data_IF_262134522271
#
_entry.id   IF_262134522271
#
_cell.length_a   1.000
_cell.length_b   1.000
_cell.length_c   1.000
_cell.angle_alpha   90.00
_cell.angle_beta   90.00
_cell.angle_gamma   90.00
#
_symmetry.space_group_name_H-M   'P 1'
#
loop_
_entity.id
_entity.type
_entity.pdbx_description
1 polymer ?
#
# COMPACT_ATOMS: atom_id res chain seq x y z
N UNK A 1 -4.67 -14.27 -21.64
CA UNK A 1 -4.39 -13.69 -20.74
C UNK A 1 -2.61 -13.59 -20.32
N UNK A 2 -1.75 -12.62 -20.74
CA UNK A 2 -0.29 -12.86 -20.75
C UNK A 2 0.07 -11.91 -19.00
N UNK A 3 0.79 -12.90 -18.57
CA UNK A 3 0.93 -12.29 -16.79
C UNK A 3 1.72 -11.26 -17.06
N UNK A 4 1.78 -10.26 -16.15
CA UNK A 4 1.97 -9.17 -15.89
C UNK A 4 3.75 -8.99 -15.61
N UNK A 5 4.62 -8.18 -16.67
CA UNK A 5 5.66 -8.50 -16.17
C UNK A 5 6.13 -8.43 -14.91
N UNK A 6 7.28 -8.57 -14.53
CA UNK A 6 8.19 -8.15 -13.39
C UNK A 6 8.42 -6.70 -12.96
N UNK A 7 8.12 -5.71 -14.00
CA UNK A 7 8.38 -4.53 -13.79
C UNK A 7 6.92 -3.95 -13.46
N UNK A 8 6.05 -4.27 -14.39
CA UNK A 8 4.70 -3.70 -13.73
C UNK A 8 4.25 -4.17 -11.97
N UNK A 9 4.65 -5.54 -11.50
CA UNK A 9 4.46 -5.90 -10.42
C UNK A 9 5.02 -4.95 -9.46
N UNK A 10 6.14 -4.50 -9.78
CA UNK A 10 6.38 -3.45 -8.97
C UNK A 10 6.09 -1.68 -8.63
N UNK A 11 5.08 -1.68 -9.65
CA UNK A 11 4.44 -0.36 -9.86
C UNK A 11 5.44 0.65 -10.85
N UNK A 12 6.54 -0.24 -11.85
CA UNK A 12 6.78 0.64 -12.64
C UNK A 12 6.24 0.79 -14.16
N UNK A 13 5.08 1.94 -13.96
CA UNK A 13 3.82 2.11 -14.98
C UNK A 13 4.22 3.09 -14.47
N UNK A 14 3.91 4.14 -15.80
CA UNK A 14 3.90 5.80 -15.64
C UNK A 14 2.53 6.10 -15.18
N UNK A 15 2.12 7.11 -14.33
CA UNK A 15 1.30 7.56 -13.43
C UNK A 15 1.03 8.87 -13.28
N UNK A 16 -0.08 9.72 -13.24
CA UNK A 16 0.38 11.03 -13.33
C UNK A 16 0.38 11.27 -11.54
N UNK A 17 1.07 12.14 -11.69
CA UNK A 17 1.50 12.35 -10.03
C UNK A 17 0.39 13.45 -9.60
N UNK A 18 -0.18 14.63 -10.40
CA UNK A 18 -1.19 15.15 -9.77
C UNK A 18 -2.31 14.26 -9.34
N UNK A 19 -2.88 14.07 -8.34
CA UNK A 19 -4.39 13.47 -7.88
C UNK A 19 -5.37 13.33 -8.75
N UNK A 20 -5.50 14.89 -8.97
CA UNK A 20 -6.76 15.42 -9.49
C UNK A 20 -6.76 14.78 -10.93
N UNK A 21 -5.41 15.21 -11.53
CA UNK A 21 -5.50 14.64 -13.19
C UNK A 21 -5.12 12.86 -13.04
N UNK A 22 -4.64 11.90 -11.84
CA UNK A 22 -4.81 10.74 -12.02
C UNK A 22 -6.24 10.43 -11.40
N UNK A 23 -7.32 10.91 -10.53
CA UNK A 23 -8.45 10.16 -10.68
C UNK A 23 -9.06 10.96 -11.93
N UNK A 24 -9.62 11.99 -12.49
CA UNK A 24 -9.73 12.73 -13.74
C UNK A 24 -11.54 12.52 -13.44
N UNK A 25 -11.89 12.32 -14.66
CA UNK A 25 -13.24 12.42 -13.97
C UNK A 25 -14.00 11.30 -13.68
N UNK A 26 -13.72 10.19 -13.30
CA UNK A 26 -13.53 9.02 -12.70
C UNK A 26 -14.63 9.06 -11.84
N UNK A 27 -16.36 8.96 -12.35
CA UNK A 27 -17.39 8.23 -11.34
C UNK A 27 -17.29 7.53 -10.63
N UNK A 28 -16.45 7.40 -10.06
CA UNK A 28 -16.26 6.00 -8.44
C UNK A 28 -15.88 6.62 -7.27
N UNK A 29 -16.75 7.95 -6.52
CA UNK A 29 -17.18 7.85 -5.62
C UNK A 29 -18.48 7.21 -4.80
N UNK A 30 -18.08 5.57 -5.31
CA UNK A 30 -18.71 4.90 -4.81
C UNK A 30 -18.56 4.75 -3.59
N UNK A 31 -19.87 4.54 -2.24
CA UNK A 31 -19.22 4.77 -1.31
C UNK A 31 -18.66 3.37 -1.15
N UNK A 32 -17.10 3.53 0.04
CA UNK A 32 -15.84 2.93 0.24
C UNK A 32 -16.68 1.54 0.68
N UNK A 33 -16.02 0.58 0.82
CA UNK A 33 -16.75 -0.68 1.43
C UNK A 33 -15.85 -0.50 2.77
N UNK A 34 -16.58 -0.56 3.74
CA UNK A 34 -15.49 -0.49 5.14
C UNK A 34 -15.11 -1.57 5.42
N UNK A 35 -13.97 -1.63 5.41
CA UNK A 35 -12.51 -3.08 5.25
C UNK A 35 -12.36 -2.87 6.63
N UNK A 36 -11.82 -4.44 7.20
CA UNK A 36 -11.22 -4.09 8.74
C UNK A 36 -9.75 -4.22 8.41
N UNK A 37 -9.03 -3.41 9.40
CA UNK A 37 -7.59 -3.79 9.37
C UNK A 37 -7.01 -5.64 9.61
N UNK A 38 -8.26 -5.86 10.19
CA UNK A 38 -8.12 -7.43 10.65
C UNK A 38 -7.92 -8.47 9.15
N UNK A 39 -8.81 -7.87 8.54
CA UNK A 39 -9.16 -8.47 7.27
C UNK A 39 -8.09 -8.50 5.75
N UNK A 40 -6.87 -7.30 6.27
CA UNK A 40 -5.59 -7.60 5.54
C UNK A 40 -4.65 -7.99 6.09
N UNK A 41 -3.79 -8.75 5.65
CA UNK A 41 -3.08 -9.47 6.64
C UNK A 41 -1.69 -8.82 5.85
N UNK A 42 -0.26 -9.25 6.87
CA UNK A 42 0.77 -8.41 6.46
C UNK A 42 1.48 -9.34 5.42
N UNK A 43 1.96 -9.00 4.74
CA UNK A 43 2.96 -10.22 3.80
C UNK A 43 4.19 -10.96 4.72
N UNK A 44 3.84 -11.93 4.69
CA UNK A 44 4.13 -13.16 5.68
C UNK A 44 5.93 -14.09 4.94
N UNK A 45 6.32 -13.18 4.03
CA UNK A 45 8.09 -13.65 3.46
C UNK A 45 8.88 -13.14 4.11
N UNK A 46 9.85 -13.53 4.03
CA UNK A 46 11.12 -13.34 5.17
C UNK A 46 11.70 -11.86 5.21
N UNK A 47 11.99 -11.47 3.59
CA UNK A 47 12.01 -10.28 3.66
C UNK A 47 11.11 -8.98 4.31
N UNK A 48 9.96 -8.92 4.11
CA UNK A 48 8.92 -8.16 4.91
C UNK A 48 9.06 -8.75 6.44
N UNK A 49 8.89 -9.68 6.72
CA UNK A 49 9.29 -9.60 8.16
C UNK A 49 10.73 -8.80 8.61
N UNK A 50 11.43 -9.20 8.33
CA UNK A 50 13.29 -8.65 8.32
C UNK A 50 12.72 -7.09 8.22
N UNK A 51 11.97 -6.24 7.47
CA UNK A 51 11.38 -5.09 7.40
C UNK A 51 10.69 -4.36 8.96
N UNK A 52 9.78 -5.34 8.87
CA UNK A 52 8.98 -5.28 10.11
C UNK A 52 9.76 -5.08 11.43
N UNK A 53 10.78 -6.35 11.89
CA UNK A 53 11.24 -6.44 12.94
C UNK A 53 12.21 -5.14 13.03
N UNK A 54 12.77 -4.39 12.10
CA UNK A 54 13.78 -3.27 11.76
C UNK A 54 12.66 -1.94 11.99
N UNK A 55 11.93 -2.07 11.61
CA UNK A 55 11.06 -0.73 11.77
C UNK A 55 10.52 -0.48 12.91
N UNK A 56 9.62 -1.40 13.54
CA UNK A 56 9.40 -1.56 14.75
C UNK A 56 10.94 -1.23 15.94
N UNK A 57 11.77 -1.84 15.57
CA UNK A 57 12.63 -1.39 16.60
C UNK A 57 13.58 0.02 16.70
N UNK A 58 13.85 0.62 15.53
CA UNK A 58 13.92 1.75 15.26
C UNK A 58 13.48 3.26 14.68
N UNK A 59 11.77 3.00 14.77
CA UNK A 59 11.08 3.65 14.77
C UNK A 59 10.61 4.42 15.62
N UNK A 60 10.31 5.16 16.18
CA UNK A 60 9.13 5.87 17.58
C UNK A 60 7.81 5.11 17.22
N UNK A 61 7.16 4.62 18.25
CA UNK A 61 6.03 3.94 18.10
C UNK A 61 5.09 4.98 17.54
N UNK A 62 4.56 5.93 17.73
CA UNK A 62 4.03 6.61 17.08
C UNK A 62 4.23 6.50 15.41
N UNK A 63 5.70 7.31 15.19
CA UNK A 63 6.02 6.98 13.56
C UNK A 63 5.64 5.62 12.99
N UNK A 64 6.20 4.30 13.83
CA UNK A 64 5.77 3.10 13.28
C UNK A 64 3.99 2.59 13.02
N UNK A 65 3.23 3.54 14.30
CA UNK A 65 2.19 3.23 14.38
C UNK A 65 1.68 4.16 12.88
N UNK A 66 1.99 5.35 12.60
CA UNK A 66 1.97 6.20 11.32
C UNK A 66 2.30 5.19 9.95
N UNK A 67 3.26 4.28 9.91
CA UNK A 67 3.58 3.63 8.77
C UNK A 67 2.38 2.67 8.72
N UNK A 68 2.32 1.92 9.58
CA UNK A 68 1.04 1.02 9.42
C UNK A 68 -0.46 1.85 9.11
N UNK A 69 -0.26 3.23 9.43
CA UNK A 69 -1.89 3.45 9.11
C UNK A 69 -1.77 3.69 7.42
N UNK A 70 -0.76 4.18 6.95
CA UNK A 70 -0.64 4.29 5.58
C UNK A 70 -0.58 3.35 4.83
N UNK A 71 -0.18 2.24 5.00
CA UNK A 71 -0.14 0.68 4.42
C UNK A 71 -1.71 0.35 4.10
N UNK A 72 -2.20 0.03 5.13
CA UNK A 72 -3.73 0.12 5.40
C UNK A 72 -4.93 1.80 4.43
N UNK A 73 -3.99 2.52 4.12
CA UNK A 73 -5.36 3.17 3.10
C UNK A 73 -5.24 2.68 2.13
#
# INVERSE_FOLDING_TARGET
MTAPSTLETHGWTAQPRDVSAFLGDKKGLEAPEPHLVASIPLPGTPLANAVLEYARKELREETFNHSMRVYYY
#
